data_IF_773136161292
#
_entry.id   IF_773136161292
#
_cell.length_a   1.000
_cell.length_b   1.000
_cell.length_c   1.000
_cell.angle_alpha   90.00
_cell.angle_beta   90.00
_cell.angle_gamma   90.00
#
_symmetry.space_group_name_H-M   'P 1'
#
loop_
_entity.id
_entity.type
_entity.pdbx_description
1 polymer ?
#
# COMPACT_ATOMS: atom_id res chain seq x y z
N UNK A 1 -10.57 3.94 16.88
CA UNK A 1 -9.45 2.95 16.28
C UNK A 1 -9.04 2.60 15.22
N UNK A 2 -7.64 2.38 15.06
CA UNK A 2 -7.64 2.39 13.52
C UNK A 2 -8.44 0.48 12.61
N UNK A 3 -8.76 1.42 11.54
CA UNK A 3 -9.43 0.25 11.11
C UNK A 3 -8.77 -0.81 10.20
N UNK A 4 -7.24 -0.84 9.97
CA UNK A 4 -6.38 -1.41 9.35
C UNK A 4 -5.37 -2.41 10.41
N UNK A 5 -5.68 -1.91 11.73
CA UNK A 5 -5.05 -3.06 12.69
C UNK A 5 -3.24 -2.63 12.64
N UNK A 6 -3.38 -1.24 11.93
CA UNK A 6 -1.04 -0.89 11.84
C UNK A 6 -0.88 -0.55 12.67
N UNK A 7 -1.09 0.58 14.07
CA UNK A 7 -0.78 0.70 14.97
C UNK A 7 -0.27 -0.46 16.27
N UNK A 8 0.78 -0.92 16.45
CA UNK A 8 1.24 -2.08 17.07
C UNK A 8 2.11 -1.65 18.25
N UNK A 9 1.75 -2.86 19.54
CA UNK A 9 2.12 -2.14 20.74
C UNK A 9 3.53 -3.14 21.18
N UNK A 10 4.54 -2.18 21.44
CA UNK A 10 5.96 -2.85 21.55
C UNK A 10 6.17 -2.80 23.08
N UNK A 11 5.98 -3.97 23.51
CA UNK A 11 6.70 -4.47 25.03
C UNK A 11 7.56 -3.99 25.67
N UNK A 12 8.69 -3.82 25.07
CA UNK A 12 9.79 -3.83 25.46
C UNK A 12 9.90 -2.00 26.03
N UNK A 13 9.39 -0.98 25.03
CA UNK A 13 9.79 0.34 25.31
C UNK A 13 8.27 0.68 25.83
N UNK A 14 6.97 -0.19 25.68
CA UNK A 14 6.10 0.31 26.60
C UNK A 14 5.24 1.15 25.51
N UNK A 15 5.32 1.48 24.15
CA UNK A 15 4.83 2.28 24.06
C UNK A 15 4.09 1.92 22.10
N UNK A 16 3.55 2.10 21.63
CA UNK A 16 2.34 1.52 20.71
C UNK A 16 3.40 2.24 19.21
N UNK A 17 3.96 1.60 18.29
CA UNK A 17 4.70 1.97 17.22
C UNK A 17 4.02 1.39 16.02
N UNK A 18 4.11 2.53 14.67
CA UNK A 18 3.41 2.63 13.49
C UNK A 18 4.79 2.55 12.54
N UNK A 19 4.18 2.46 11.29
CA UNK A 19 4.88 2.89 9.77
C UNK A 19 5.09 4.56 10.47
N UNK A 20 6.25 4.91 9.94
CA UNK A 20 6.49 6.77 9.52
C UNK A 20 7.18 7.10 8.18
N UNK A 21 6.62 6.66 7.29
CA UNK A 21 6.56 6.24 5.81
C UNK A 21 8.49 6.48 5.45
N UNK A 22 9.61 5.92 6.85
CA UNK A 22 11.17 6.02 6.55
C UNK A 22 11.27 7.70 6.25
N UNK A 23 10.45 8.35 7.06
CA UNK A 23 10.88 10.52 6.67
C UNK A 23 12.19 10.38 6.99
N UNK A 24 12.75 9.79 7.77
CA UNK A 24 14.58 10.22 7.71
C UNK A 24 15.39 9.47 6.15
N UNK A 25 15.03 8.83 5.78
CA UNK A 25 15.29 8.21 4.25
C UNK A 25 15.09 9.38 3.43
N UNK A 26 13.79 9.60 3.23
CA UNK A 26 13.24 10.42 2.36
C UNK A 26 13.59 12.12 2.45
N UNK A 27 13.88 12.40 3.73
CA UNK A 27 14.45 14.13 4.13
C UNK A 27 16.15 13.95 3.75
N UNK A 28 16.58 12.76 3.31
CA UNK A 28 18.08 12.82 2.75
C UNK A 28 18.10 11.88 1.20
N UNK A 29 16.56 12.27 0.62
CA UNK A 29 16.64 11.87 -1.13
C UNK A 29 16.50 10.48 -1.32
N UNK A 30 16.32 9.88 -0.45
CA UNK A 30 16.23 8.28 -0.53
C UNK A 30 15.34 7.52 -0.46
N UNK A 31 14.94 6.56 -1.31
CA UNK A 31 14.09 5.69 -1.17
C UNK A 31 13.58 4.71 0.36
N UNK A 32 11.96 4.91 0.50
CA UNK A 32 11.58 4.09 1.71
C UNK A 32 12.08 2.96 1.96
N UNK A 33 12.73 2.49 2.65
CA UNK A 33 13.05 1.01 2.70
C UNK A 33 12.35 -0.33 2.24
N UNK A 34 11.12 -0.31 2.26
CA UNK A 34 9.73 -1.76 1.29
C UNK A 34 9.98 -1.09 -0.24
N UNK A 35 10.23 -0.03 -0.83
CA UNK A 35 10.43 0.57 -1.86
C UNK A 35 11.93 -0.01 -2.57
N UNK A 36 12.83 0.44 -1.65
CA UNK A 36 14.67 0.10 -2.27
C UNK A 36 14.63 -1.71 -2.39
N UNK A 37 13.58 -2.01 -1.41
CA UNK A 37 13.80 -3.75 -1.16
C UNK A 37 13.33 -4.44 -2.52
N UNK A 38 12.11 -3.82 -2.65
CA UNK A 38 11.39 -4.35 -3.88
C UNK A 38 12.10 -4.94 -5.38
N UNK A 39 12.28 -5.78 -5.66
CA UNK A 39 13.27 -6.19 -6.92
C UNK A 39 12.16 -6.47 -7.95
N UNK A 40 11.04 -6.41 -7.62
CA UNK A 40 9.79 -6.12 -8.65
C UNK A 40 9.42 -5.13 -9.00
N UNK A 41 10.00 -3.99 -8.35
CA UNK A 41 9.43 -2.51 -8.68
C UNK A 41 7.71 -2.24 -8.37
N UNK A 42 7.43 -3.37 -7.45
CA UNK A 42 5.82 -3.28 -7.45
C UNK A 42 5.43 -2.45 -6.60
N UNK A 43 6.04 -1.99 -5.82
CA UNK A 43 5.96 -0.49 -5.07
C UNK A 43 6.36 0.63 -5.06
N UNK A 44 5.99 1.72 -4.99
CA UNK A 44 6.42 3.31 -5.20
C UNK A 44 6.07 4.26 -4.56
N UNK A 45 6.51 4.97 -4.42
CA UNK A 45 6.05 6.35 -3.49
C UNK A 45 5.95 7.31 -4.78
N UNK A 46 4.31 7.86 -5.06
CA UNK A 46 4.01 8.55 -5.87
C UNK A 46 3.50 9.84 -5.03
N UNK A 47 3.24 10.97 -5.66
CA UNK A 47 2.42 12.26 -5.61
C UNK A 47 0.67 12.03 -5.67
N UNK A 48 -0.29 12.20 -4.49
CA UNK A 48 -1.36 11.58 -4.57
C UNK A 48 -2.38 13.04 -5.55
N UNK A 49 -2.89 12.91 -6.52
CA UNK A 49 -3.29 13.86 -7.21
C UNK A 49 -4.68 13.61 -7.00
N UNK A 50 -5.36 14.83 -7.33
CA UNK A 50 -6.84 14.60 -7.43
C UNK A 50 -7.69 13.52 -9.03
N UNK A 51 -6.75 13.35 -10.07
CA UNK A 51 -7.24 12.54 -11.29
C UNK A 51 -6.71 11.20 -10.97
N UNK A 52 -5.80 11.02 -9.81
CA UNK A 52 -5.04 9.82 -9.80
C UNK A 52 -5.85 8.42 -9.53
N UNK A 53 -7.55 8.67 -8.48
CA UNK A 53 -8.93 7.96 -8.74
C UNK A 53 -9.63 7.74 -9.19
N UNK A 54 -8.99 8.04 -10.95
CA UNK A 54 -10.10 8.38 -12.58
C UNK A 54 -9.92 7.13 -13.08
N UNK A 55 -8.46 6.84 -12.67
CA UNK A 55 -7.45 5.99 -13.78
C UNK A 55 -7.86 4.73 -13.29
N UNK A 56 -8.61 4.02 -14.71
CA UNK A 56 -9.47 2.87 -14.51
C UNK A 56 -8.77 1.50 -13.75
N UNK A 57 -7.72 1.47 -13.51
CA UNK A 57 -6.66 0.23 -13.01
C UNK A 57 -5.85 0.69 -11.47
N UNK A 58 -6.51 2.15 -10.80
CA UNK A 58 -6.08 1.56 -9.61
C UNK A 58 -7.64 2.33 -8.63
N UNK A 59 -6.93 1.22 -7.57
CA UNK A 59 -7.76 1.08 -6.82
C UNK A 59 -7.49 1.62 -5.31
N UNK A 60 -8.71 2.27 -4.75
CA UNK A 60 -7.78 2.76 -3.06
C UNK A 60 -8.26 1.25 -1.97
N UNK A 61 -8.74 0.36 -2.24
CA UNK A 61 -8.54 -1.08 -1.97
C UNK A 61 -9.00 -2.18 -2.38
N UNK A 62 -8.90 -3.17 -1.53
CA UNK A 62 -8.81 -4.87 -2.33
C UNK A 62 -9.29 -5.43 -1.43
N UNK A 63 -9.87 -6.65 -2.20
CA UNK A 63 -10.43 -7.30 -1.06
C UNK A 63 -9.81 -7.64 0.27
N UNK A 64 -11.03 -7.88 1.35
CA UNK A 64 -10.48 -7.74 2.79
C UNK A 64 -9.25 -6.90 3.43
N UNK A 65 -9.63 -5.43 2.87
CA UNK A 65 -8.86 -4.49 3.33
C UNK A 65 -10.38 -3.64 3.52
N UNK A 66 -10.13 -2.79 4.76
CA UNK A 66 -11.34 -1.42 5.75
C UNK A 66 -11.91 -1.17 4.29
N UNK A 67 -13.37 -0.23 4.27
CA UNK A 67 -13.82 0.52 3.49
C UNK A 67 -12.75 1.55 3.19
N UNK A 68 -12.79 2.34 2.23
CA UNK A 68 -11.60 3.58 1.70
C UNK A 68 -12.45 5.29 2.31
N UNK A 69 -13.64 5.02 2.79
CA UNK A 69 -14.61 6.00 2.68
C UNK A 69 -14.34 5.89 4.12
N UNK A 70 -13.77 5.10 5.08
CA UNK A 70 -13.83 5.60 6.78
C UNK A 70 -12.22 5.89 7.17
N UNK A 71 -11.44 6.38 6.32
CA UNK A 71 -10.33 7.66 6.34
C UNK A 71 -9.50 8.07 4.92
N UNK A 72 -10.22 7.86 4.21
CA UNK A 72 -9.51 7.82 2.93
C UNK A 72 -7.97 7.54 2.87
N UNK A 73 -7.31 6.23 2.62
CA UNK A 73 -6.55 6.35 2.87
C UNK A 73 -5.23 6.21 1.46
N UNK A 74 -4.12 7.31 1.41
CA UNK A 74 -2.81 7.33 0.72
C UNK A 74 -2.66 6.36 -0.50
N UNK A 75 -2.69 5.05 0.10
CA UNK A 75 -2.53 3.60 -0.55
C UNK A 75 -3.27 3.93 -1.99
N UNK A 76 -2.56 3.58 -2.85
CA UNK A 76 -3.06 2.75 -4.15
C UNK A 76 -2.62 1.42 -4.97
N UNK A 77 -3.65 0.73 -4.94
CA UNK A 77 -3.40 -0.24 -5.98
C UNK A 77 -3.63 -0.49 -7.29
N UNK A 78 -2.57 -1.45 -7.67
CA UNK A 78 -2.78 -2.31 -9.27
C UNK A 78 -3.55 -3.42 -9.39
N UNK A 79 -4.81 -3.84 -9.62
CA UNK A 79 -5.34 -4.91 -9.09
C UNK A 79 -4.84 -6.05 -10.19
N UNK A 80 -4.84 -7.14 -9.57
CA UNK A 80 -4.21 -8.10 -10.36
C UNK A 80 -5.24 -8.42 -11.69
N UNK A 81 -4.71 -8.92 -12.98
CA UNK A 81 -4.91 -9.07 -13.93
C UNK A 81 -5.69 -10.76 -13.97
N UNK A 82 -6.25 -11.00 -14.00
CA UNK A 82 -7.10 -12.49 -13.85
C UNK A 82 -6.29 -13.24 -15.39
N UNK A 83 -5.82 -14.15 -15.00
CA UNK A 83 -5.80 -15.34 -16.01
C UNK A 83 -6.71 -15.72 -16.41
N UNK A 84 -6.70 -16.22 -17.96
CA UNK A 84 -7.50 -16.97 -18.48
C UNK A 84 -7.25 -18.46 -18.53
N UNK A 85 -8.07 -19.28 -18.06
CA UNK A 85 -7.97 -20.59 -17.65
C UNK A 85 -8.21 -21.57 -19.10
N UNK A 86 -7.70 -21.93 -19.64
CA UNK A 86 -7.52 -22.55 -21.22
C UNK A 86 -7.45 -23.70 -20.90
N UNK A 87 -8.55 -24.78 -20.59
CA UNK A 87 -8.53 -25.97 -20.68
C UNK A 87 -8.21 -26.78 -22.20
N UNK A 88 -7.27 -27.38 -21.99
CA UNK A 88 -7.17 -28.33 -23.54
C UNK A 88 -8.46 -29.52 -23.28
N UNK A 89 -9.73 -28.95 -24.00
CA UNK A 89 -10.77 -29.66 -24.02
C UNK A 89 -9.74 -31.15 -25.01
N UNK A 90 -10.09 -32.32 -24.30
CA UNK A 90 -9.48 -33.64 -25.06
C UNK A 90 -10.70 -33.91 -26.32
#
# INVERSE_FOLDING_TARGET
ACPYDRPQYNTTVKKVEKCNLCHERLDEGQEPACVAACLLEAIKIIEITEDLDLTPDILKTLPGMPTPSITNPSIRFIGPKQGILVRRDV
#
